data_IF_451177326694
#
_entry.id   IF_451177326694
#
_cell.length_a   1.000
_cell.length_b   1.000
_cell.length_c   1.000
_cell.angle_alpha   90.00
_cell.angle_beta   90.00
_cell.angle_gamma   90.00
#
_symmetry.space_group_name_H-M   'P 1'
#
loop_
_entity.id
_entity.type
_entity.pdbx_description
1 polymer ?
#
# COMPACT_ATOMS: atom_id res chain seq x y z
N UNK A 1 -11.27 15.08 14.80
CA UNK A 1 -10.16 15.80 14.12
C UNK A 1 -9.92 15.46 12.71
N UNK A 2 -9.63 16.20 12.00
CA UNK A 2 -9.42 16.35 10.54
C UNK A 2 -8.42 15.25 9.76
N UNK A 3 -8.84 14.86 8.78
CA UNK A 3 -7.69 14.23 7.66
C UNK A 3 -5.73 14.45 8.06
N UNK A 4 -6.06 16.09 7.52
CA UNK A 4 -4.82 16.07 7.86
C UNK A 4 -4.23 16.56 9.52
N UNK A 5 -4.87 16.32 10.47
CA UNK A 5 -4.47 16.31 12.21
C UNK A 5 -3.51 14.85 11.92
N UNK A 6 -5.05 13.89 11.42
CA UNK A 6 -4.24 12.60 11.72
C UNK A 6 -3.05 12.22 11.08
N UNK A 7 -2.64 12.71 9.58
CA UNK A 7 -1.59 12.62 8.80
C UNK A 7 -0.41 12.97 9.54
N UNK A 8 -0.64 14.53 10.15
CA UNK A 8 0.45 15.25 11.08
C UNK A 8 0.69 13.90 12.31
N UNK A 9 -0.12 13.77 12.96
CA UNK A 9 0.11 12.43 13.80
C UNK A 9 0.68 11.49 13.53
N UNK A 10 0.28 10.56 12.51
CA UNK A 10 0.84 9.85 11.67
C UNK A 10 2.13 9.61 11.43
N UNK A 11 3.06 10.62 10.57
CA UNK A 11 4.25 11.33 9.96
C UNK A 11 5.01 11.47 11.42
N UNK A 12 4.48 12.04 12.89
CA UNK A 12 5.31 12.68 13.80
C UNK A 12 5.77 11.31 14.47
N UNK A 13 4.63 10.26 14.72
CA UNK A 13 4.64 9.18 15.73
C UNK A 13 4.99 7.86 15.49
N UNK A 14 4.42 7.27 14.19
CA UNK A 14 4.81 6.33 13.62
C UNK A 14 5.55 6.65 12.38
N UNK A 15 5.58 7.14 11.19
CA UNK A 15 6.27 7.50 10.59
C UNK A 15 7.69 7.98 10.51
N UNK A 16 7.84 9.08 11.74
CA UNK A 16 9.15 9.51 11.59
C UNK A 16 10.45 8.85 11.00
N UNK A 17 10.96 7.31 12.13
CA UNK A 17 11.99 6.61 11.73
C UNK A 17 12.04 6.09 10.42
N UNK A 18 10.47 5.70 8.92
CA UNK A 18 10.96 5.63 8.09
C UNK A 18 11.18 6.93 7.25
N UNK A 19 10.78 7.75 7.57
CA UNK A 19 11.46 9.31 6.29
C UNK A 19 13.17 9.52 6.90
N UNK A 20 13.38 8.91 7.82
CA UNK A 20 14.79 8.96 7.92
C UNK A 20 15.67 7.77 7.39
N UNK A 21 15.19 7.01 7.12
CA UNK A 21 15.59 5.36 6.54
C UNK A 21 15.87 5.63 5.03
N UNK A 22 16.89 5.12 4.54
CA UNK A 22 17.51 5.62 3.36
C UNK A 22 17.09 4.48 2.34
N UNK A 23 16.53 3.51 3.31
CA UNK A 23 16.19 2.06 2.28
C UNK A 23 14.67 1.95 2.12
N UNK A 24 13.91 3.42 2.68
CA UNK A 24 12.61 3.20 3.05
C UNK A 24 11.64 4.41 2.08
N UNK A 25 10.92 4.11 1.15
CA UNK A 25 9.97 5.07 0.67
C UNK A 25 8.79 5.35 1.24
N UNK A 26 8.42 6.70 1.76
CA UNK A 26 7.12 6.37 2.15
C UNK A 26 6.29 7.44 0.70
N UNK A 27 5.37 7.19 0.77
CA UNK A 27 4.62 7.65 -0.56
C UNK A 27 3.13 7.92 -0.16
N UNK A 28 2.59 9.01 -0.56
CA UNK A 28 1.35 9.57 -0.12
C UNK A 28 0.83 9.44 -1.12
N UNK A 29 -0.70 9.51 -0.50
CA UNK A 29 -1.86 9.34 -2.00
C UNK A 29 -1.49 8.06 -2.98
N UNK A 30 -0.74 7.25 -2.53
CA UNK A 30 -0.87 5.95 -3.46
C UNK A 30 -1.70 5.50 -4.47
N UNK A 31 -1.83 5.54 -5.29
CA UNK A 31 -2.84 4.97 -6.38
C UNK A 31 -2.47 3.34 -6.73
N UNK A 32 -3.91 2.41 -6.69
CA UNK A 32 -3.52 1.19 -6.43
C UNK A 32 -4.60 1.03 -7.77
N UNK A 33 -4.32 -0.40 -8.67
CA UNK A 33 -4.40 -0.84 -9.86
C UNK A 33 -5.74 -1.20 -9.82
N UNK A 34 -6.46 -1.19 -8.37
CA UNK A 34 -7.85 -2.27 -8.22
C UNK A 34 -8.77 -1.50 -7.72
N UNK A 35 -9.95 -1.24 -8.39
CA UNK A 35 -11.15 -0.83 -8.29
C UNK A 35 -10.97 0.76 -7.75
N UNK A 36 -9.99 1.41 -8.52
CA UNK A 36 -9.51 2.96 -8.52
C UNK A 36 -9.19 3.57 -6.76
N UNK A 37 -9.07 2.44 -6.00
CA UNK A 37 -8.39 2.62 -4.57
C UNK A 37 -7.28 3.07 -4.21
N UNK A 38 -6.71 4.11 -3.59
CA UNK A 38 -6.09 4.81 -3.24
C UNK A 38 -5.78 5.15 -1.45
N UNK A 39 -4.44 4.36 -1.54
CA UNK A 39 -4.22 4.56 -0.05
C UNK A 39 -3.04 6.01 0.19
N UNK A 40 -4.02 6.49 1.48
CA UNK A 40 -3.51 7.81 2.12
C UNK A 40 -1.89 7.23 2.03
N UNK A 41 -1.25 6.25 3.11
CA UNK A 41 -0.32 6.37 3.18
C UNK A 41 0.78 5.09 2.50
N UNK A 42 1.80 5.09 1.76
CA UNK A 42 2.21 3.47 1.43
C UNK A 42 4.26 3.61 1.98
N UNK A 43 4.62 2.94 3.26
CA UNK A 43 5.75 2.54 3.41
C UNK A 43 5.80 1.25 2.71
N UNK A 44 7.41 1.79 1.77
CA UNK A 44 7.91 0.94 0.98
C UNK A 44 9.27 0.26 1.43
N UNK A 45 9.48 -0.86 1.84
CA UNK A 45 10.95 -1.12 2.16
C UNK A 45 11.01 -2.81 2.20
N UNK A 46 11.54 -3.30 3.03
CA UNK A 46 11.49 -5.10 3.15
C UNK A 46 10.33 -5.21 2.82
N UNK A 47 9.02 -4.69 3.04
CA UNK A 47 7.70 -4.72 3.01
C UNK A 47 7.15 -3.89 2.56
N UNK A 48 5.61 -4.02 1.57
CA UNK A 48 4.41 -2.42 2.01
C UNK A 48 3.41 -2.92 3.18
N UNK A 49 3.59 -1.31 3.80
CA UNK A 49 2.91 -0.76 4.69
C UNK A 49 1.76 0.05 4.21
N UNK A 50 0.53 -0.03 3.90
CA UNK A 50 -0.71 0.65 3.62
C UNK A 50 -1.12 0.84 5.08
N UNK A 51 -1.37 2.42 5.38
CA UNK A 51 -1.95 3.09 5.96
C UNK A 51 -3.29 3.95 5.29
N UNK A 52 -4.43 3.31 5.91
CA UNK A 52 -5.79 4.34 5.69
C UNK A 52 -6.46 5.37 6.69
N UNK A 53 -6.26 6.27 6.45
CA UNK A 53 -6.88 7.55 7.64
C UNK A 53 -7.86 7.35 7.45
N UNK A 54 -9.08 7.36 8.42
CA UNK A 54 -10.67 8.02 8.32
C UNK A 54 -10.96 9.00 9.64
N UNK A 55 -10.85 9.99 9.27
CA UNK A 55 -11.46 11.30 10.00
C UNK A 55 -12.69 11.22 10.83
N UNK A 56 -13.20 11.34 11.87
CA UNK A 56 -14.25 11.34 12.38
C UNK A 56 -15.35 12.13 11.52
N UNK A 57 -15.24 12.78 9.84
CA UNK A 57 -16.31 13.13 9.75
C UNK A 57 -16.51 11.93 8.36
N UNK A 58 -15.37 10.87 8.10
CA UNK A 58 -15.63 10.04 7.02
C UNK A 58 -16.56 9.07 7.48
N UNK A 59 -16.72 8.15 6.00
CA UNK A 59 -17.81 6.97 6.38
C UNK A 59 -17.63 5.98 6.23
N UNK A 60 -17.38 4.84 6.84
CA UNK A 60 -16.59 4.04 7.06
C UNK A 60 -17.16 2.75 6.54
N UNK A 61 -18.43 3.26 5.34
CA UNK A 61 -19.18 2.15 3.67
C UNK A 61 -17.96 1.89 2.63
N UNK A 62 -16.76 3.00 2.52
CA UNK A 62 -15.98 2.38 1.73
C UNK A 62 -15.14 1.28 2.33
N UNK A 63 -14.64 0.97 3.94
CA UNK A 63 -14.03 0.35 4.33
C UNK A 63 -13.80 -1.30 3.63
N UNK A 64 -14.98 -2.17 3.34
CA UNK A 64 -14.75 -3.43 3.35
C UNK A 64 -14.27 -3.74 1.64
N UNK A 65 -14.56 -2.86 0.88
CA UNK A 65 -14.15 -3.04 -0.89
C UNK A 65 -12.51 -2.06 -0.88
N UNK A 66 -12.29 -1.10 0.20
CA UNK A 66 -10.74 -0.80 0.09
C UNK A 66 -9.77 -1.80 0.77
N UNK A 67 -10.38 -2.42 1.94
CA UNK A 67 -9.66 -3.52 2.11
C UNK A 67 -9.62 -4.93 1.64
N UNK A 68 -10.26 -4.88 0.79
CA UNK A 68 -10.30 -6.17 -0.40
C UNK A 68 -9.22 -5.51 -1.66
N UNK A 69 -9.23 -4.67 -2.14
CA UNK A 69 -8.17 -3.95 -3.00
C UNK A 69 -6.70 -4.02 -2.55
N UNK A 70 -6.60 -3.42 -0.88
CA UNK A 70 -5.52 -3.47 -0.30
C UNK A 70 -5.13 -4.89 0.24
N UNK A 71 -6.12 -5.81 0.12
CA UNK A 71 -5.37 -7.04 0.60
C UNK A 71 -4.51 -7.87 -0.91
N UNK A 72 -4.73 -7.27 -2.12
CA UNK A 72 -4.00 -7.85 -3.04
C UNK A 72 -3.17 -7.24 -3.43
N UNK A 73 -2.32 -6.15 -3.04
CA UNK A 73 -1.08 -5.54 -3.00
C UNK A 73 -0.37 -5.09 -1.63
N UNK A 74 -0.77 -5.09 -0.12
CA UNK A 74 -0.13 -4.99 0.69
C UNK A 74 0.65 -6.00 1.22
N UNK A 75 1.51 -5.70 2.17
CA UNK A 75 2.34 -7.05 3.23
C UNK A 75 1.06 -6.88 4.41
N UNK A 76 0.91 -5.58 4.95
CA UNK A 76 0.50 -5.07 5.98
C UNK A 76 -0.33 -3.63 5.82
N UNK A 77 -1.42 -3.89 5.95
CA UNK A 77 -2.49 -2.61 6.30
C UNK A 77 -2.62 -1.99 7.73
N UNK A 78 -2.50 -1.00 8.11
CA UNK A 78 -3.29 -0.02 9.62
C UNK A 78 -4.28 0.70 9.03
N UNK A 79 -5.46 0.74 9.67
CA UNK A 79 -6.87 1.91 9.52
C UNK A 79 -6.31 2.70 11.02
N UNK A 80 -6.07 4.04 10.57
CA UNK A 80 -5.58 5.05 11.26
C UNK A 80 -6.71 6.06 11.69
N UNK A 81 -7.39 6.00 13.06
CA UNK A 81 -8.79 6.56 12.85
C UNK A 81 -8.78 6.97 14.29
N UNK A 82 -10.16 7.37 14.86
CA UNK A 82 -10.92 7.96 16.02
C UNK A 82 -11.14 7.51 16.70
N UNK A 83 -11.33 7.11 18.55
CA UNK A 83 -12.00 6.11 19.35
C UNK A 83 -13.23 5.39 18.62
N UNK A 84 -13.85 6.36 18.39
CA UNK A 84 -15.18 6.25 18.07
C UNK A 84 -15.58 5.30 16.83
N UNK A 85 -14.72 4.46 16.24
CA UNK A 85 -14.58 3.68 14.81
C UNK A 85 -14.25 2.98 15.50
N UNK A 86 -13.37 3.03 16.46
CA UNK A 86 -13.01 1.28 17.24
C UNK A 86 -13.61 0.32 17.08
N UNK A 87 -14.53 -0.26 17.65
CA UNK A 87 -15.32 -0.85 18.12
C UNK A 87 -16.16 -1.72 16.34
N UNK A 88 -16.33 -0.56 15.61
CA UNK A 88 -16.81 -0.87 13.85
C UNK A 88 -15.60 -1.72 13.25
N UNK A 89 -14.57 -1.15 12.88
CA UNK A 89 -13.32 -1.30 12.63
C UNK A 89 -13.25 -2.58 12.79
N UNK A 90 -13.12 -3.07 13.89
CA UNK A 90 -12.54 -4.44 15.29
C UNK A 90 -13.57 -5.66 14.34
N UNK A 91 -14.92 -5.01 14.11
CA UNK A 91 -16.27 -5.95 13.51
C UNK A 91 -16.35 -6.48 12.66
N UNK A 92 -16.06 -5.34 11.54
CA UNK A 92 -15.86 -5.53 10.38
C UNK A 92 -14.64 -5.38 8.96
N UNK A 93 -13.67 -5.57 9.61
CA UNK A 93 -12.25 -5.59 9.12
C UNK A 93 -11.94 -7.04 9.71
N UNK A 94 -10.84 -7.62 8.75
CA UNK A 94 -10.40 -8.82 9.04
C UNK A 94 -9.46 -8.68 10.09
N UNK A 95 -9.15 -10.05 10.61
CA UNK A 95 -7.80 -9.94 11.92
C UNK A 95 -6.63 -9.39 11.97
N UNK A 96 -5.88 -9.56 9.97
CA UNK A 96 -4.95 -8.90 9.71
C UNK A 96 -4.62 -7.35 9.66
N UNK A 97 -5.89 -6.81 9.68
CA UNK A 97 -5.84 -5.37 9.35
C UNK A 97 -5.74 -4.79 10.63
N UNK A 98 -4.21 -3.77 10.98
CA UNK A 98 -4.35 -3.24 11.78
C UNK A 98 -5.03 -1.65 12.13
N UNK A 99 -5.42 -1.20 13.50
CA UNK A 99 -6.24 -0.39 13.69
C UNK A 99 -5.21 0.65 14.98
N UNK A 100 -5.03 1.69 14.57
CA UNK A 100 -4.44 2.59 15.58
C UNK A 100 -5.51 3.80 15.75
N UNK A 101 -5.33 4.05 16.77
CA UNK A 101 -6.35 5.27 17.34
C UNK A 101 -5.69 6.27 17.27
N UNK A 102 -5.81 7.50 17.49
CA UNK A 102 -5.17 9.18 17.37
C UNK A 102 -6.18 9.54 18.34
N UNK A 103 -5.59 10.34 19.38
CA UNK A 103 -6.14 11.16 19.96
C UNK A 103 -6.24 12.51 19.89
N UNK A 104 -6.90 13.83 20.56
CA UNK A 104 -6.29 15.19 20.25
C UNK A 104 -5.56 15.80 20.60
N UNK A 105 -4.92 14.79 21.76
CA UNK A 105 -3.44 15.28 22.03
C UNK A 105 -2.55 14.97 21.31
N UNK A 106 -2.55 14.12 20.22
CA UNK A 106 -1.46 14.17 19.18
C UNK A 106 -1.06 12.71 19.98
N UNK A 107 -1.27 11.91 20.51
CA UNK A 107 -1.20 10.62 20.65
C UNK A 107 -1.27 9.15 20.00
N UNK A 108 -1.14 8.04 20.04
CA UNK A 108 -1.22 7.20 19.11
C UNK A 108 -1.78 5.76 20.33
N UNK A 109 -2.38 5.18 19.87
CA UNK A 109 -2.92 3.67 20.77
C UNK A 109 -2.85 2.87 19.59
N UNK A 110 -2.17 1.70 19.68
CA UNK A 110 -2.39 0.50 18.93
C UNK A 110 -3.62 -0.78 19.90
N UNK A 111 -4.36 -0.99 18.71
CA UNK A 111 -5.29 -1.81 19.02
C UNK A 111 -5.61 -2.63 18.87
N UNK A 112 -5.41 -2.95 17.60
CA UNK A 112 -4.92 -4.15 16.88
C UNK A 112 -3.66 -3.97 16.60
N UNK A 113 -2.75 -4.94 16.53
CA UNK A 113 -1.44 -5.07 15.39
C UNK A 113 -1.33 -5.77 14.23
N UNK A 114 -1.23 -4.97 12.79
CA UNK A 114 -1.13 -5.87 11.63
C UNK A 114 -0.42 -6.88 11.77
N UNK A 115 -1.37 -7.59 10.55
CA UNK A 115 -0.50 -9.09 10.65
C UNK A 115 0.05 -9.32 8.99
N UNK A 116 1.25 -10.07 8.99
CA UNK A 116 1.23 -10.78 7.52
C UNK A 116 0.15 -10.79 6.54
N UNK A 117 0.15 -10.49 5.24
CA UNK A 117 -1.10 -10.63 4.51
C UNK A 117 -0.51 -11.26 3.37
N UNK A 118 -1.09 -12.95 3.22
CA UNK A 118 -0.83 -13.84 2.45
C UNK A 118 -1.36 -14.09 0.93
N UNK A 119 -2.41 -12.91 1.04
CA UNK A 119 -3.43 -13.37 -0.46
C UNK A 119 -3.16 -11.83 -1.36
N UNK A 120 -1.70 -11.44 -1.25
CA UNK A 120 -1.43 -10.68 -2.44
C UNK A 120 -1.31 -11.39 -3.38
N UNK A 121 -1.18 -10.41 -5.10
CA UNK A 121 -1.70 -11.23 -5.76
C UNK A 121 -0.47 -10.81 -6.93
N UNK A 122 0.32 -11.46 -7.68
CA UNK A 122 1.22 -11.16 -8.77
C UNK A 122 0.70 -9.84 -9.78
N UNK A 123 -0.21 -10.39 -10.25
CA UNK A 123 -0.18 -9.66 -11.64
C UNK A 123 -1.00 -7.85 -10.83
N UNK A 124 -1.77 -7.89 -9.51
CA UNK A 124 -1.75 -6.52 -9.39
C UNK A 124 -0.85 -5.93 -8.77
N UNK A 125 0.31 -6.50 -8.18
CA UNK A 125 1.71 -6.08 -7.37
C UNK A 125 2.33 -5.34 -9.04
N UNK A 126 2.51 -6.50 -9.89
CA UNK A 126 2.97 -5.53 -11.30
C UNK A 126 2.09 -4.83 -11.37
N UNK A 127 1.28 -4.55 -11.89
CA UNK A 127 0.19 -3.31 -12.23
C UNK A 127 0.70 -1.75 -11.69
N UNK A 128 1.67 -2.32 -10.35
CA UNK A 128 1.91 -0.75 -9.63
C UNK A 128 3.28 -0.32 -10.82
N UNK A 129 3.62 -0.89 -11.24
CA UNK A 129 5.10 -0.73 -11.96
C UNK A 129 4.74 0.39 -13.43
N UNK A 130 5.50 1.22 -14.08
CA UNK A 130 5.15 1.70 -14.87
C UNK A 130 5.42 0.67 -16.38
N UNK A 131 5.04 1.08 -17.61
CA UNK A 131 5.03 0.05 -18.52
C UNK A 131 6.82 0.01 -18.85
N UNK A 132 7.68 0.96 -18.82
CA UNK A 132 8.85 1.27 -19.01
C UNK A 132 10.02 0.04 -18.10
N UNK A 133 9.27 0.14 -16.86
CA UNK A 133 10.35 -0.65 -15.76
C UNK A 133 9.70 -1.87 -16.55
N UNK A 134 8.24 -2.41 -16.23
CA UNK A 134 7.89 -3.77 -16.89
C UNK A 134 8.67 -4.27 -18.01
N UNK A 135 8.95 -3.79 -18.96
CA UNK A 135 9.41 -4.00 -19.90
C UNK A 135 10.95 -4.21 -19.88
N UNK A 136 11.59 -3.53 -18.92
CA UNK A 136 12.76 -3.48 -18.24
C UNK A 136 13.24 -4.98 -17.69
N UNK A 137 12.11 -5.25 -16.85
CA UNK A 137 12.22 -6.42 -16.04
C UNK A 137 12.20 -7.51 -16.63
N UNK A 138 11.39 -7.39 -17.71
CA UNK A 138 11.33 -8.87 -18.55
C UNK A 138 12.25 -9.12 -19.72
N UNK A 139 12.92 -7.77 -19.75
CA UNK A 139 13.90 -7.68 -21.05
C UNK A 139 15.23 -8.97 -19.81
N UNK A 140 15.40 -8.30 -18.33
CA UNK A 140 16.41 -8.76 -17.74
C UNK A 140 16.00 -10.70 -17.84
N UNK A 141 14.68 -10.27 -17.37
CA UNK A 141 14.36 -11.53 -17.05
C UNK A 141 14.50 -13.18 -18.71
N UNK A 142 14.88 -12.65 -19.98
CA UNK A 142 14.68 -13.03 -21.09
C UNK A 142 13.14 -13.47 -21.05
N UNK A 143 12.41 -12.70 -20.89
CA UNK A 143 11.12 -12.79 -21.39
C UNK A 143 10.84 -11.96 -23.23
N UNK A 144 10.24 -12.45 -23.68
CA UNK A 144 10.26 -11.68 -24.87
C UNK A 144 8.72 -11.02 -24.74
N UNK A 145 8.65 -10.04 -25.66
CA UNK A 145 7.50 -8.81 -25.14
C UNK A 145 7.74 -7.80 -26.29
N UNK A 146 6.51 -7.27 -26.95
CA UNK A 146 6.54 -6.57 -27.98
C UNK A 146 6.29 -4.76 -27.60
N UNK A 147 7.11 -3.85 -27.48
CA UNK A 147 7.28 -2.55 -27.32
C UNK A 147 5.88 -2.20 -27.17
N UNK A 148 5.34 -2.39 -28.05
CA UNK A 148 3.58 -1.90 -28.22
C UNK A 148 2.50 -2.78 -27.34
N UNK A 149 2.81 -3.24 -26.74
CA UNK A 149 2.32 -4.92 -26.13
C UNK A 149 1.49 -3.80 -24.97
N UNK A 150 0.00 -4.11 -24.75
CA UNK A 150 -0.58 -3.54 -23.79
C UNK A 150 -0.45 -3.62 -22.58
N UNK A 151 0.01 -2.74 -21.56
CA UNK A 151 0.39 -2.77 -20.09
C UNK A 151 -0.32 -4.19 -19.44
N UNK A 152 -1.56 -4.66 -18.79
CA UNK A 152 -2.08 -5.52 -18.61
C UNK A 152 -1.16 -7.23 -19.29
N UNK A 153 -0.46 -7.09 -20.57
CA UNK A 153 0.00 -8.04 -21.00
C UNK A 153 1.52 -8.41 -20.36
N UNK A 154 2.17 -7.02 -20.27
CA UNK A 154 3.42 -7.08 -19.27
C UNK A 154 3.02 -7.91 -18.01
N UNK A 155 1.99 -7.11 -17.30
CA UNK A 155 1.97 -7.91 -16.25
C UNK A 155 1.52 -9.07 -15.87
N UNK A 156 0.72 -9.57 -16.83
CA UNK A 156 0.61 -10.98 -17.13
C UNK A 156 2.26 -11.85 -17.26
N UNK A 157 2.50 -11.53 -18.10
CA UNK A 157 4.07 -11.90 -18.40
C UNK A 157 5.28 -12.26 -17.31
N UNK A 158 4.68 -11.01 -16.24
CA UNK A 158 5.69 -10.78 -15.11
C UNK A 158 4.90 -12.11 -14.20
N UNK A 159 3.87 -12.13 -13.99
CA UNK A 159 3.25 -12.84 -13.10
C UNK A 159 3.26 -14.12 -13.37
N UNK A 160 3.27 -14.51 -14.09
CA UNK A 160 3.66 -15.91 -14.90
C UNK A 160 4.71 -16.52 -14.75
N UNK A 161 5.91 -15.91 -14.73
CA UNK A 161 7.15 -15.93 -14.88
C UNK A 161 7.48 -15.95 -13.65
N UNK A 162 6.81 -15.38 -12.33
CA UNK A 162 7.62 -15.53 -11.17
C UNK A 162 6.57 -15.65 -9.91
N UNK A 163 7.04 -16.30 -8.44
CA UNK A 163 6.43 -16.26 -7.84
C UNK A 163 5.72 -14.59 -7.17
N UNK A 164 4.46 -14.72 -5.76
CA UNK A 164 3.92 -13.74 -5.83
C UNK A 164 5.20 -13.10 -5.01
N UNK A 165 6.02 -13.73 -4.34
CA UNK A 165 7.54 -13.39 -3.38
C UNK A 165 8.26 -12.67 -4.28
N UNK A 166 8.52 -13.27 -5.50
CA UNK A 166 9.62 -12.37 -6.44
C UNK A 166 9.03 -11.28 -7.29
N UNK A 167 8.01 -11.25 -7.53
CA UNK A 167 7.21 -9.76 -7.74
C UNK A 167 7.22 -8.79 -6.53
N UNK A 168 6.69 -9.43 -5.76
CA UNK A 168 6.81 -8.85 -4.67
C UNK A 168 8.09 -8.10 -4.33
N UNK A 169 9.25 -8.38 -4.74
CA UNK A 169 10.43 -7.83 -4.05
C UNK A 169 10.50 -6.84 -5.33
N UNK A 170 10.59 -7.56 -6.51
CA UNK A 170 10.62 -6.35 -7.61
C UNK A 170 10.27 -5.43 -7.81
N UNK A 171 9.20 -5.34 -7.60
CA UNK A 171 7.82 -4.05 -7.36
C UNK A 171 8.40 -3.61 -6.22
N UNK A 172 8.82 -3.53 -4.89
CA UNK A 172 9.69 -2.97 -4.14
C UNK A 172 10.62 -1.98 -4.56
N UNK A 173 11.50 -2.79 -4.95
CA UNK A 173 13.04 -2.45 -5.32
C UNK A 173 12.91 -1.38 -6.57
N UNK A 174 11.99 -1.61 -7.32
CA UNK A 174 11.61 -0.74 -8.65
C UNK A 174 10.65 0.86 -8.03
N UNK A 175 9.62 0.64 -6.87
CA UNK A 175 9.36 1.83 -6.33
C UNK A 175 10.05 2.34 -5.62
N UNK A 176 10.81 2.00 -4.72
CA UNK A 176 12.31 2.34 -4.42
C UNK A 176 12.90 3.74 -4.78
N UNK A 177 13.32 3.26 -6.09
CA UNK A 177 14.42 3.93 -6.82
C UNK A 177 13.89 5.20 -7.66
N UNK A 178 11.90 4.88 -7.48
CA UNK A 178 11.29 6.18 -8.14
C UNK A 178 11.76 7.54 -7.63
N UNK A 179 12.29 8.43 -8.25
CA UNK A 179 12.02 9.65 -7.98
C UNK A 179 10.99 10.47 -8.23
N UNK A 180 10.43 10.53 -9.34
CA UNK A 180 9.18 11.44 -9.94
C UNK A 180 8.17 10.24 -9.42
N UNK A 181 6.71 10.76 -8.46
CA UNK A 181 5.82 9.62 -8.08
C UNK A 181 4.68 10.77 -8.75
N UNK A 182 5.08 11.32 -9.29
CA UNK A 182 3.81 12.50 -10.14
C UNK A 182 3.90 12.66 -11.10
N UNK A 183 4.17 12.41 -12.28
CA UNK A 183 4.42 12.63 -13.54
C UNK A 183 3.89 10.83 -14.38
N UNK A 184 2.94 10.84 -13.92
CA UNK A 184 2.41 9.59 -14.69
C UNK A 184 1.16 9.87 -15.68
#
# INVERSE_FOLDING_TARGET
MTDVDIRIILKNNLLKNYYECSNTKVVEELELPVAKARIDMAVINGYMHGFEIKSASDTLKRIPSQVEAYTKVFDYLSIVTEEKYQNKLLTMTPKWVGIIICNRDGETTLIRKALINKKKQSFFLAKLLWKGELQLLLANSGVKFNKSDRNWLLCEALAEKFTVNEVSELVREQLRLRVNWKDC
#
